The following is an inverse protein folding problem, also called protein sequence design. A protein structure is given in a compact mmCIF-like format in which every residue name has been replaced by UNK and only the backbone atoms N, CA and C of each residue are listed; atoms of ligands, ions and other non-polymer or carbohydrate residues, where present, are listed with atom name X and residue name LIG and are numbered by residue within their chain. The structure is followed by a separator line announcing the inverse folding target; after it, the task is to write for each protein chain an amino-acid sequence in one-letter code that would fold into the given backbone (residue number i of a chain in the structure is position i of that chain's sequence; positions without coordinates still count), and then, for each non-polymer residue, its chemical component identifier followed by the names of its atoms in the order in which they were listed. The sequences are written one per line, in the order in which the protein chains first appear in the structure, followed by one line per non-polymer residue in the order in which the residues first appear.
data_IF_497988681488
#
_entry.id   IF_497988681488
#
_cell.length_a   1.000
_cell.length_b   1.000
_cell.length_c   1.000
_cell.angle_alpha   90.00
_cell.angle_beta   90.00
_cell.angle_gamma   90.00
#
_symmetry.space_group_name_H-M   'P 1'
#
loop_
_entity.id
_entity.type
_entity.pdbx_description
1 polymer ?
#
# COMPACT_ATOMS: atom_id res chain seq x y z
N UNK A 1 16.76 9.42 -16.44
CA UNK A 1 15.38 8.91 -15.38
C UNK A 1 15.01 8.17 -16.48
N UNK A 2 14.54 7.18 -16.65
CA UNK A 2 13.29 6.72 -17.66
C UNK A 2 12.36 6.17 -17.12
N UNK A 3 11.38 6.86 -16.72
CA UNK A 3 9.59 6.49 -16.46
C UNK A 3 9.47 5.54 -17.52
N UNK A 4 8.83 4.57 -17.55
CA UNK A 4 8.45 3.90 -18.77
C UNK A 4 7.27 3.94 -19.01
N UNK A 5 6.65 3.99 -19.69
CA UNK A 5 5.48 4.77 -20.28
C UNK A 5 4.40 4.49 -20.21
N UNK A 6 3.49 3.70 -19.80
CA UNK A 6 2.38 3.38 -19.07
C UNK A 6 1.40 3.54 -20.11
N UNK A 7 0.59 2.61 -20.26
CA UNK A 7 -0.25 2.74 -21.25
C UNK A 7 -1.23 3.35 -20.28
N UNK A 8 -2.94 3.58 -21.32
CA UNK A 8 -3.77 3.63 -20.64
C UNK A 8 -4.96 3.11 -19.69
N UNK A 9 -4.84 1.58 -20.19
CA UNK A 9 -4.96 0.70 -19.74
C UNK A 9 -4.56 0.11 -18.32
N UNK A 10 -3.34 0.18 -18.62
CA UNK A 10 -2.39 -0.58 -17.35
C UNK A 10 -2.22 0.89 -15.83
N UNK A 11 -2.61 1.97 -16.53
CA UNK A 11 -2.72 3.04 -15.44
C UNK A 11 -4.34 2.40 -14.87
N UNK A 12 -5.11 2.50 -15.82
CA UNK A 12 -7.14 2.43 -15.18
C UNK A 12 -6.84 1.00 -14.32
N UNK A 13 -6.48 -0.16 -14.98
CA UNK A 13 -6.39 -1.33 -13.84
C UNK A 13 -5.90 -1.18 -13.24
N UNK A 14 -4.53 -0.78 -12.43
CA UNK A 14 -3.84 -0.22 -11.45
C UNK A 14 -4.38 0.87 -10.65
N UNK A 15 -5.59 1.72 -11.42
CA UNK A 15 -6.20 2.41 -10.26
C UNK A 15 -7.00 1.56 -9.80
N UNK A 16 -7.86 1.18 -10.48
CA UNK A 16 -9.47 0.45 -10.33
C UNK A 16 -9.14 -0.64 -9.11
N UNK A 17 -7.46 -1.02 -9.08
CA UNK A 17 -6.65 -2.11 -8.25
C UNK A 17 -6.39 -1.57 -7.26
N UNK A 18 -6.92 0.29 -6.97
CA UNK A 18 -6.57 0.75 -5.41
C UNK A 18 -4.86 0.70 -5.70
N UNK A 19 -3.93 0.68 -7.16
CA UNK A 19 -2.08 0.96 -7.01
C UNK A 19 -1.96 1.79 -7.86
N UNK A 20 -2.10 3.05 -7.18
CA UNK A 20 -1.53 4.23 -7.74
C UNK A 20 -0.19 3.81 -6.66
N UNK A 21 0.56 3.04 -7.01
CA UNK A 21 1.59 2.86 -6.17
C UNK A 21 3.03 3.47 -6.86
N UNK A 22 3.43 4.22 -6.14
CA UNK A 22 5.05 4.72 -5.88
C UNK A 22 6.10 3.95 -5.26
N UNK A 23 6.72 3.88 -6.60
CA UNK A 23 7.74 2.29 -6.55
C UNK A 23 8.94 2.60 -6.21
N UNK A 24 9.78 2.95 -5.32
CA UNK A 24 11.20 2.84 -4.77
C UNK A 24 11.91 1.46 -5.22
N UNK A 25 12.14 1.06 -6.49
CA UNK A 25 13.17 0.37 -6.54
C UNK A 25 14.19 0.02 -6.82
N UNK A 26 14.91 -0.20 -5.10
CA UNK A 26 16.23 -0.03 -4.76
C UNK A 26 17.42 -1.12 -5.29
N UNK A 27 16.43 -2.17 -5.22
CA UNK A 27 17.10 -3.57 -4.90
C UNK A 27 17.98 -3.67 -6.32
N UNK A 28 19.17 -4.87 -6.18
CA UNK A 28 20.09 -5.06 -6.88
C UNK A 28 19.55 -5.42 -8.29
N UNK A 29 18.23 -6.12 -8.36
CA UNK A 29 17.70 -6.57 -10.04
C UNK A 29 16.66 -5.72 -9.98
N UNK A 30 16.80 -5.00 -10.90
CA UNK A 30 15.11 -3.77 -11.36
C UNK A 30 13.95 -4.82 -11.91
N UNK A 31 12.77 -4.29 -11.40
CA UNK A 31 11.59 -4.93 -11.86
C UNK A 31 11.23 -5.79 -10.67
N UNK A 32 12.36 -6.24 -9.51
CA UNK A 32 11.90 -7.04 -8.60
C UNK A 32 11.57 -6.08 -7.22
N UNK A 33 10.43 -5.52 -7.47
CA UNK A 33 9.66 -4.81 -6.21
C UNK A 33 8.36 -5.57 -6.00
N UNK A 34 7.84 -5.43 -4.62
CA UNK A 34 6.60 -6.09 -4.26
C UNK A 34 5.44 -5.80 -4.93
N UNK A 35 4.80 -7.13 -5.11
CA UNK A 35 3.70 -6.82 -6.35
C UNK A 35 2.52 -7.09 -5.01
N UNK A 36 1.91 -6.25 -5.23
CA UNK A 36 -0.17 -5.95 -4.71
C UNK A 36 -0.62 -6.85 -5.46
N UNK A 37 -1.21 -7.63 -5.26
CA UNK A 37 -2.34 -8.79 -5.88
C UNK A 37 -3.66 -8.19 -5.65
N UNK A 38 -3.88 -7.68 -4.39
CA UNK A 38 -5.30 -7.01 -3.81
C UNK A 38 -5.34 -6.05 -2.65
N UNK A 39 -6.24 -5.36 -2.20
CA UNK A 39 -6.61 -4.54 -1.13
C UNK A 39 -7.99 -4.44 -0.87
N UNK A 40 -8.50 -5.22 -0.11
CA UNK A 40 -9.78 -5.05 0.67
C UNK A 40 -10.19 -4.45 1.69
N UNK A 41 -11.17 -3.63 1.48
CA UNK A 41 -11.87 -3.68 3.38
C UNK A 41 -12.77 -4.55 3.21
N UNK A 42 -13.07 -4.70 4.82
CA UNK A 42 -14.27 -5.58 5.27
C UNK A 42 -14.63 -5.28 6.56
N UNK A 43 -15.62 -4.20 7.47
CA UNK A 43 -16.04 -4.64 8.36
C UNK A 43 -14.82 -3.77 9.54
N UNK A 44 -14.48 -2.95 8.65
CA UNK A 44 -13.80 -1.68 9.59
C UNK A 44 -11.91 -2.54 9.63
N UNK A 45 -11.64 -3.76 8.77
CA UNK A 45 -10.73 -4.10 8.67
C UNK A 45 -9.82 -3.62 6.98
N UNK A 46 -8.99 -3.27 6.78
CA UNK A 46 -8.25 -3.18 5.67
C UNK A 46 -6.86 -3.88 5.38
N UNK A 47 -7.38 -4.98 4.14
CA UNK A 47 -6.54 -5.77 4.00
C UNK A 47 -5.42 -5.93 2.70
N UNK A 48 -4.54 -6.69 2.72
CA UNK A 48 -3.45 -6.40 1.95
C UNK A 48 -2.93 -7.51 0.82
N UNK A 49 -3.43 -8.20 0.09
CA UNK A 49 -2.45 -9.53 -0.56
C UNK A 49 -0.90 -9.18 -1.10
N UNK A 50 -0.47 -9.47 -0.87
CA UNK A 50 1.38 -9.19 -1.78
C UNK A 50 1.13 -10.66 -2.75
N UNK A 51 1.99 -10.86 -3.58
CA UNK A 51 2.35 -11.90 -4.10
C UNK A 51 3.07 -12.52 -3.44
N UNK A 52 4.30 -12.53 -2.70
CA UNK A 52 5.44 -12.77 -2.54
C UNK A 52 5.30 -13.19 -0.57
N UNK A 53 4.74 -14.05 -0.56
CA UNK A 53 4.54 -14.34 1.61
C UNK A 53 6.01 -13.58 2.05
N UNK A 54 6.78 -13.36 1.58
CA UNK A 54 8.44 -12.55 2.27
C UNK A 54 8.25 -10.99 2.10
N UNK A 55 7.03 -10.40 1.44
CA UNK A 55 6.93 -8.70 1.75
C UNK A 55 6.24 -8.53 2.60
N UNK A 56 6.93 -7.75 3.72
CA UNK A 56 6.49 -6.68 4.68
C UNK A 56 5.46 -5.80 4.41
N UNK A 57 4.90 -5.93 4.92
CA UNK A 57 3.63 -4.56 4.75
C UNK A 57 3.61 -3.98 6.34
N UNK A 58 3.60 -2.48 6.19
CA UNK A 58 3.75 -1.52 7.47
C UNK A 58 2.95 -0.47 6.83
N UNK A 59 2.03 -0.41 7.64
CA UNK A 59 0.77 0.70 7.98
C UNK A 59 1.22 2.08 8.19
N UNK A 60 0.89 3.05 7.72
CA UNK A 60 1.50 4.23 8.61
C UNK A 60 0.35 5.08 8.32
N UNK A 61 0.39 6.19 9.61
CA UNK A 61 -0.64 7.21 9.68
C UNK A 61 -0.29 8.48 10.36
N UNK A 62 -0.68 9.55 9.84
CA UNK A 62 -0.05 10.97 10.44
C UNK A 62 1.75 10.61 10.26
N UNK A 63 2.20 9.93 9.13
CA UNK A 63 3.38 9.89 9.10
C UNK A 63 4.63 9.12 9.94
N UNK A 64 3.46 8.40 11.16
CA UNK A 64 4.08 7.37 11.86
C UNK A 64 3.95 6.22 11.46
N UNK A 65 4.81 4.89 11.39
CA UNK A 65 4.78 2.94 11.65
C UNK A 65 3.40 3.18 12.84
N UNK A 66 2.24 2.45 12.41
CA UNK A 66 1.03 1.69 13.79
C UNK A 66 1.13 1.04 13.77
N UNK A 67 1.11 0.13 12.83
CA UNK A 67 1.26 -1.46 12.42
C UNK A 67 2.19 -2.25 11.49
N UNK A 68 2.56 -2.73 11.80
CA UNK A 68 2.95 -4.63 10.60
C UNK A 68 2.30 -5.47 10.39
N UNK A 69 2.09 -5.62 9.50
CA UNK A 69 0.87 -7.05 8.84
C UNK A 69 0.41 -6.82 7.95
N UNK A 70 -0.45 -7.51 7.30
CA UNK A 70 -1.11 -7.55 6.28
C UNK A 70 -2.32 -6.99 6.36
N UNK A 71 -2.74 -7.37 7.59
CA UNK A 71 -4.37 -6.35 8.23
C UNK A 71 -4.26 -5.29 9.12
N UNK A 72 -5.00 -4.60 8.63
CA UNK A 72 -4.96 -3.56 9.71
C UNK A 72 -6.27 -3.13 9.99
N UNK A 73 -6.80 -2.94 11.50
CA UNK A 73 -8.39 -2.56 12.16
C UNK A 73 -7.65 -1.22 11.96
N UNK A 74 -8.90 -1.09 11.70
CA UNK A 74 -9.72 0.51 11.35
C UNK A 74 -10.03 1.29 12.56
N UNK A 75 -10.63 0.53 13.71
CA UNK A 75 -11.00 1.07 15.20
C UNK A 75 -10.10 1.37 16.12
N UNK A 76 -8.58 0.80 15.57
CA UNK A 76 -7.43 0.72 16.45
C UNK A 76 -6.89 1.34 16.16
N UNK A 77 -6.70 2.87 15.24
CA UNK A 77 -6.25 3.68 14.69
C UNK A 77 -6.23 4.89 15.86
N UNK A 78 -5.06 5.79 15.70
CA UNK A 78 -4.93 7.11 16.39
C UNK A 78 -6.43 7.57 16.40
N UNK A 79 -6.75 8.54 17.08
CA UNK A 79 -8.50 9.06 16.98
C UNK A 79 -8.45 10.57 16.20
N UNK A 80 -7.04 10.74 15.92
CA UNK A 80 -6.94 12.20 15.24
C UNK A 80 -6.20 11.74 13.43
N UNK A 81 -5.84 10.15 13.52
CA UNK A 81 -5.75 9.73 12.46
C UNK A 81 -7.25 10.33 10.82
N UNK A 82 -6.53 10.66 9.86
CA UNK A 82 -7.27 11.13 9.20
C UNK A 82 -7.05 10.72 7.65
N UNK A 83 -5.62 9.64 7.50
CA UNK A 83 -5.39 8.92 6.56
C UNK A 83 -5.10 7.69 6.94
N UNK A 84 -4.32 6.52 5.78
CA UNK A 84 -4.05 5.60 6.55
C UNK A 84 -3.33 4.91 4.95
N UNK A 85 -1.81 4.73 4.80
CA UNK A 85 -1.15 4.09 3.65
C UNK A 85 -0.24 3.03 3.72
N UNK A 86 0.31 2.13 2.80
CA UNK A 86 0.26 1.18 3.67
C UNK A 86 2.24 1.09 2.84
N UNK A 87 2.96 0.85 3.37
CA UNK A 87 4.43 0.43 2.62
C UNK A 87 4.58 -0.60 2.71
N UNK A 88 4.94 -1.03 1.76
CA UNK A 88 5.52 -2.46 1.59
C UNK A 88 6.44 -2.96 0.94
N UNK A 89 7.49 -3.76 1.24
CA UNK A 89 9.24 -3.99 1.30
C UNK A 89 9.52 -5.09 1.24
N UNK A 90 10.43 -5.52 0.46
CA UNK A 90 10.93 -6.89 0.24
C UNK A 90 12.07 -7.18 0.89
N UNK A 91 12.96 -8.20 0.40
CA UNK A 91 14.17 -8.30 1.25
C UNK A 91 15.26 -7.63 0.13
N UNK A 92 15.14 -7.22 -1.37
CA UNK A 92 15.80 -6.53 -1.90
C UNK A 92 15.82 -5.06 -1.42
N UNK A 93 15.26 -4.81 -0.86
CA UNK A 93 14.78 -3.43 -0.49
C UNK A 93 14.38 -2.38 -1.27
N UNK A 94 13.61 -2.94 -2.23
CA UNK A 94 12.68 -2.38 -3.05
C UNK A 94 10.89 -2.19 -2.26
N UNK A 95 10.44 -0.92 -2.59
CA UNK A 95 9.07 -0.61 -1.66
C UNK A 95 8.17 -0.33 -2.50
N UNK A 96 7.11 -0.58 -2.41
CA UNK A 96 5.87 -0.12 -3.24
C UNK A 96 4.68 0.18 -1.91
N UNK A 97 4.79 1.65 -2.09
CA UNK A 97 3.60 2.56 -1.23
C UNK A 97 2.60 3.03 -2.11
N UNK A 98 1.13 2.71 -1.44
CA UNK A 98 -0.26 2.71 -1.41
C UNK A 98 -0.85 4.31 -1.72
N UNK A 99 -1.24 4.50 -2.41
CA UNK A 99 -1.68 6.01 -2.19
C UNK A 99 -2.83 6.19 -0.91
N UNK A 100 -2.62 7.31 -0.25
CA UNK A 100 -3.20 7.12 1.22
C UNK A 100 -4.85 7.04 1.43
N UNK A 101 -5.40 6.46 1.96
CA UNK A 101 -6.91 6.18 2.11
C UNK A 101 -7.21 6.80 2.93
N UNK A 102 -8.18 8.09 2.53
CA UNK A 102 -8.94 8.88 3.47
C UNK A 102 -9.53 8.40 4.42
N UNK A 103 -9.99 8.18 5.88
CA UNK A 103 -10.33 8.22 6.67
C UNK A 103 -11.47 9.00 7.06
N UNK A 104 -12.70 8.55 6.24
CA UNK A 104 -13.92 9.29 6.70
C UNK A 104 -14.59 8.92 8.03
N UNK A 105 -14.81 9.92 8.70
CA UNK A 105 -15.65 9.79 10.09
C UNK A 105 -16.86 9.61 9.54
N UNK A 106 -17.47 8.98 10.24
CA UNK A 106 -19.08 8.56 10.30
C UNK A 106 -19.32 10.03 11.29
N UNK A 107 -19.86 10.89 10.54
CA UNK A 107 -20.72 12.15 11.27
C UNK A 107 -21.47 10.97 12.50
N UNK A 108 -21.41 11.18 13.80
CA UNK A 108 -22.66 11.12 14.58
C UNK A 108 -24.05 11.10 14.42
#
# INVERSE_FOLDING_TARGET
MFAHAATREEVRDAVERGAMLAVRDAGPVKGRHPQVARIVENQGNLWIATRAASDVVRWIANGEEIWEGASLNLGALPADASYVRAEISNADGSVVYTQAFALSRKAE
#
